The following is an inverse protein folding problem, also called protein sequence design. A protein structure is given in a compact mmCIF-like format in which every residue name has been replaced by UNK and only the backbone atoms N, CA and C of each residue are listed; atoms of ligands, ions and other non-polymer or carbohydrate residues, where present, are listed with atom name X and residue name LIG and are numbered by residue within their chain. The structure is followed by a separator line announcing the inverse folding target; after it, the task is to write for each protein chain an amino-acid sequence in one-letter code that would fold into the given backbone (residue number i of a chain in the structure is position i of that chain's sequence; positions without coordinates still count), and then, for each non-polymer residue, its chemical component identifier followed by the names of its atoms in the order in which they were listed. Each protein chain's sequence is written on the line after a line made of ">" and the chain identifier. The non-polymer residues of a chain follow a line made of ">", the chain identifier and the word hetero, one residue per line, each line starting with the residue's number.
data_IF_367740503618
#
_entry.id   IF_367740503618
#
_cell.length_a   1.000
_cell.length_b   1.000
_cell.length_c   1.000
_cell.angle_alpha   90.00
_cell.angle_beta   90.00
_cell.angle_gamma   90.00
#
_symmetry.space_group_name_H-M   'P 1'
#
loop_
_entity.id
_entity.type
_entity.pdbx_description
1 polymer ?
#
# COMPACT_ATOMS: atom_id res chain seq x y z
N UNK A 1 -13.75 21.43 22.25
CA UNK A 1 -12.75 20.21 21.76
C UNK A 1 -12.47 20.35 20.49
N UNK A 2 -11.30 20.10 19.85
CA UNK A 2 -11.82 19.80 18.23
C UNK A 2 -11.61 18.49 18.08
N UNK A 3 -12.94 18.52 17.09
CA UNK A 3 -13.18 17.22 16.55
C UNK A 3 -12.23 16.36 15.46
N UNK A 4 -11.95 15.30 16.16
CA UNK A 4 -10.92 14.62 15.37
C UNK A 4 -11.13 14.74 14.14
N UNK A 5 -10.50 14.90 12.81
CA UNK A 5 -10.94 14.70 11.75
C UNK A 5 -10.70 13.12 11.45
N UNK A 6 -11.78 13.36 10.38
CA UNK A 6 -12.47 11.66 10.09
C UNK A 6 -11.17 11.25 8.96
N UNK A 7 -10.65 9.89 9.36
CA UNK A 7 -9.46 9.62 8.43
C UNK A 7 -10.30 9.13 6.94
N UNK A 8 -9.24 9.65 6.40
CA UNK A 8 -9.44 9.04 5.05
C UNK A 8 -10.06 8.07 4.26
N UNK A 9 -10.80 7.90 3.51
CA UNK A 9 -11.09 6.75 3.42
C UNK A 9 -10.33 5.87 3.09
N UNK A 10 -10.44 4.26 2.87
CA UNK A 10 -9.38 3.57 2.89
C UNK A 10 -9.35 3.83 1.09
N UNK A 11 -8.22 3.64 0.13
CA UNK A 11 -8.39 3.68 -0.98
C UNK A 11 -7.65 2.16 -1.14
N UNK A 12 -7.67 1.68 -2.41
CA UNK A 12 -7.05 0.38 -2.54
C UNK A 12 -5.92 0.50 -3.63
N UNK A 13 -5.10 -0.26 -3.00
CA UNK A 13 -4.01 -0.12 -3.93
C UNK A 13 -3.31 -1.46 -4.56
N UNK A 14 -3.16 -1.26 -5.69
CA UNK A 14 -2.38 -2.55 -6.23
C UNK A 14 -0.94 -2.78 -5.93
N UNK A 15 -0.56 -3.53 -5.44
CA UNK A 15 0.57 -4.16 -4.74
C UNK A 15 1.67 -5.12 -5.70
N UNK A 16 2.68 -4.70 -6.22
CA UNK A 16 3.21 -5.01 -7.34
C UNK A 16 4.56 -5.35 -6.51
N UNK A 17 5.17 -6.46 -6.70
CA UNK A 17 6.83 -6.73 -6.11
C UNK A 17 7.87 -6.54 -7.50
N UNK A 18 8.87 -5.80 -7.27
CA UNK A 18 9.93 -5.09 -8.50
C UNK A 18 11.17 -6.25 -8.42
N UNK A 19 11.22 -7.38 -9.30
CA UNK A 19 12.03 -8.38 -9.75
C UNK A 19 12.48 -7.97 -10.98
N UNK A 20 12.92 -9.16 -11.52
CA UNK A 20 13.35 -9.40 -13.36
C UNK A 20 11.82 -8.41 -14.22
N UNK A 21 10.32 -8.73 -13.12
CA UNK A 21 9.42 -7.88 -14.11
C UNK A 21 8.49 -7.70 -12.83
N UNK A 22 7.43 -6.87 -12.85
CA UNK A 22 6.68 -6.36 -12.24
C UNK A 22 5.71 -7.82 -12.09
N UNK A 23 5.71 -8.16 -10.65
CA UNK A 23 4.85 -9.11 -10.22
C UNK A 23 3.39 -8.72 -9.11
N UNK A 24 2.53 -9.19 -9.66
CA UNK A 24 1.27 -8.82 -9.10
C UNK A 24 1.20 -9.28 -7.72
N UNK A 25 1.23 -9.16 -6.74
CA UNK A 25 1.01 -9.80 -5.44
C UNK A 25 -0.58 -9.56 -4.63
N UNK A 26 -0.97 -8.38 -5.15
CA UNK A 26 -2.64 -8.31 -4.55
C UNK A 26 -2.58 -7.07 -4.28
N UNK A 27 -3.72 -6.45 -3.05
CA UNK A 27 -4.05 -5.17 -2.97
C UNK A 27 -4.27 -4.98 -1.77
N UNK A 28 -3.95 -3.94 -0.94
CA UNK A 28 -3.92 -3.24 0.07
C UNK A 28 -5.02 -2.20 0.21
N UNK A 29 -5.89 -2.10 1.40
CA UNK A 29 -6.21 -1.22 1.60
C UNK A 29 -5.82 0.28 2.23
N UNK A 30 -5.50 1.17 1.74
CA UNK A 30 -4.58 2.14 2.75
C UNK A 30 -4.85 3.56 2.30
N UNK A 31 -4.92 4.41 3.69
CA UNK A 31 -5.11 5.66 3.31
C UNK A 31 -4.47 6.98 2.43
N UNK A 32 -2.89 6.50 1.87
CA UNK A 32 -2.02 6.96 1.57
C UNK A 32 -0.87 5.69 0.81
N UNK A 33 -0.15 6.49 0.01
CA UNK A 33 0.76 5.31 -0.83
C UNK A 33 1.73 4.78 0.53
N UNK A 34 2.39 5.65 1.61
CA UNK A 34 3.27 5.39 2.50
C UNK A 34 2.52 4.39 3.66
N UNK A 35 1.57 4.28 3.69
CA UNK A 35 0.50 3.23 4.82
C UNK A 35 0.16 1.95 3.83
N UNK A 36 -0.21 2.18 2.30
CA UNK A 36 0.10 1.36 1.59
C UNK A 36 1.32 0.68 1.87
N UNK A 37 2.60 1.19 1.13
CA UNK A 37 3.90 0.65 1.37
C UNK A 37 4.16 -0.45 2.67
N UNK A 38 4.09 0.47 3.50
CA UNK A 38 4.39 -0.48 5.09
C UNK A 38 3.31 -1.94 5.26
N UNK A 39 1.92 -1.43 4.84
CA UNK A 39 1.08 -2.61 5.13
C UNK A 39 1.64 -3.86 4.17
N UNK A 40 1.55 -3.20 2.62
CA UNK A 40 2.17 -4.60 1.56
C UNK A 40 3.54 -5.27 1.99
N UNK A 41 4.40 -4.16 2.68
CA UNK A 41 5.55 -4.57 3.37
C UNK A 41 5.60 -6.24 4.40
N UNK A 42 4.17 -5.39 5.54
CA UNK A 42 4.42 -6.63 6.11
C UNK A 42 3.35 -7.87 5.94
N UNK A 43 2.84 -7.71 5.28
CA UNK A 43 1.47 -8.64 4.46
C UNK A 43 2.25 -9.68 3.82
N UNK A 44 3.07 -9.36 2.60
CA UNK A 44 3.69 -10.16 1.87
C UNK A 44 5.26 -10.19 2.20
N UNK A 45 5.50 -9.69 3.03
CA UNK A 45 6.98 -9.94 3.30
C UNK A 45 8.26 -9.45 2.67
N UNK A 46 7.42 -8.45 1.55
CA UNK A 46 8.56 -7.64 0.92
C UNK A 46 9.56 -6.40 1.39
N UNK A 47 10.61 -6.88 1.30
CA UNK A 47 11.21 -5.00 1.25
C UNK A 47 10.33 -3.81 0.70
N UNK A 48 9.96 -2.23 1.16
CA UNK A 48 9.49 -1.97 0.60
C UNK A 48 10.02 -1.18 -0.67
N UNK A 49 11.40 -1.25 -0.35
CA UNK A 49 11.73 -0.76 -1.67
C UNK A 49 11.96 -1.50 -2.78
N UNK A 50 11.28 -3.13 -2.92
CA UNK A 50 11.13 -3.62 -4.16
C UNK A 50 9.96 -3.83 -3.93
N UNK A 51 8.64 -2.70 -3.62
CA UNK A 51 7.31 -3.00 -3.83
C UNK A 51 6.98 -1.79 -4.44
N UNK A 52 5.87 -1.52 -5.70
CA UNK A 52 5.04 -0.64 -6.07
C UNK A 52 3.88 -0.97 -5.67
N UNK A 53 2.78 0.34 -5.39
CA UNK A 53 1.85 0.66 -4.99
C UNK A 53 1.47 1.51 -6.14
N UNK A 54 0.46 0.97 -6.69
CA UNK A 54 -0.79 1.97 -7.59
C UNK A 54 -1.73 2.37 -6.85
N UNK A 55 -2.28 3.24 -7.16
CA UNK A 55 -3.97 3.83 -6.77
C UNK A 55 -4.41 2.92 -8.01
N UNK A 56 -5.94 3.10 -7.46
CA UNK A 56 -6.87 2.27 -8.25
C UNK A 56 -7.60 3.12 -8.80
#
# INVERSE_FOLDING_TARGET
>A
MAKKPEPPKPIVWKVYKIANKLVWLGGVEAPDEAAAMEKAAAEFKVPATKLMTLRR
#
